data_IF_174066722033
#
_entry.id   IF_174066722033
#
_cell.length_a   1.000
_cell.length_b   1.000
_cell.length_c   1.000
_cell.angle_alpha   90.00
_cell.angle_beta   90.00
_cell.angle_gamma   90.00
#
_symmetry.space_group_name_H-M   'P 1'
#
loop_
_entity.id
_entity.type
_entity.pdbx_description
1 polymer ?
#
# COMPACT_ATOMS: atom_id res chain seq x y z
N UNK A 1 18.74 -16.77 -6.79
CA UNK A 1 17.73 -17.69 -7.35
C UNK A 1 16.26 -16.98 -8.04
N UNK A 2 16.87 -17.51 -8.90
CA UNK A 2 15.26 -17.02 -9.94
C UNK A 2 14.24 -17.70 -9.92
N UNK A 3 13.00 -17.23 -9.32
CA UNK A 3 11.92 -17.64 -9.19
C UNK A 3 11.19 -17.07 -10.23
N UNK A 4 10.43 -17.87 -11.21
CA UNK A 4 9.46 -17.71 -12.14
C UNK A 4 8.21 -16.92 -11.99
N UNK A 5 8.46 -15.93 -12.68
CA UNK A 5 7.10 -15.06 -12.28
C UNK A 5 5.99 -14.79 -13.53
N UNK A 6 4.82 -14.86 -13.27
CA UNK A 6 3.55 -14.10 -14.05
C UNK A 6 3.10 -13.03 -13.76
N UNK A 7 2.98 -12.32 -14.05
CA UNK A 7 2.55 -10.76 -13.91
C UNK A 7 0.69 -10.66 -14.51
N UNK A 8 0.07 -10.61 -13.55
CA UNK A 8 -1.80 -10.20 -13.97
C UNK A 8 -1.78 -9.15 -14.18
N UNK A 9 -1.66 -8.30 -15.17
CA UNK A 9 -2.19 -6.86 -15.17
C UNK A 9 -3.49 -6.18 -14.71
N UNK A 10 -3.25 -5.18 -13.99
CA UNK A 10 -4.84 -4.57 -13.78
C UNK A 10 -5.63 -4.24 -14.50
N UNK A 11 -6.95 -4.39 -14.69
CA UNK A 11 -7.85 -3.78 -15.78
C UNK A 11 -7.38 -2.26 -15.93
N UNK A 12 -7.84 -1.70 -16.97
CA UNK A 12 -7.82 0.08 -17.37
C UNK A 12 -8.00 0.57 -16.53
N UNK A 13 -8.89 0.53 -15.77
CA UNK A 13 -9.53 1.04 -14.66
C UNK A 13 -8.78 1.23 -13.32
N UNK A 14 -7.61 0.41 -13.28
CA UNK A 14 -6.83 -0.28 -12.20
C UNK A 14 -7.32 -1.23 -11.26
N UNK A 15 -8.58 -1.71 -11.66
CA UNK A 15 -8.84 -2.64 -10.42
C UNK A 15 -8.27 -3.77 -10.48
N UNK A 16 -8.27 -4.85 -10.18
CA UNK A 16 -7.85 -6.16 -10.03
C UNK A 16 -9.35 -7.07 -9.74
N UNK A 17 -9.54 -8.24 -11.09
CA UNK A 17 -10.73 -8.94 -10.88
C UNK A 17 -10.28 -10.27 -10.38
N UNK A 18 -10.86 -10.23 -8.80
CA UNK A 18 -10.62 -11.78 -8.31
C UNK A 18 -10.98 -12.94 -9.56
N UNK A 19 -11.27 -13.21 -10.43
CA UNK A 19 -11.57 -14.31 -11.30
C UNK A 19 -10.35 -14.83 -11.93
N UNK A 20 -9.67 -13.70 -12.18
CA UNK A 20 -7.97 -14.10 -12.84
C UNK A 20 -7.31 -14.57 -11.98
N UNK A 21 -7.70 -15.06 -10.79
CA UNK A 21 -7.23 -15.47 -9.43
C UNK A 21 -7.32 -16.96 -8.95
N UNK A 22 -8.47 -17.24 -9.91
CA UNK A 22 -8.72 -18.46 -9.20
C UNK A 22 -8.40 -19.82 -10.15
N UNK A 23 -8.00 -20.87 -9.19
CA UNK A 23 -7.17 -22.17 -9.88
C UNK A 23 -5.97 -21.92 -10.66
N UNK A 24 -5.19 -20.86 -10.36
CA UNK A 24 -4.20 -21.00 -10.74
C UNK A 24 -2.76 -21.67 -10.56
N UNK A 25 -2.90 -22.48 -9.49
CA UNK A 25 -2.25 -24.03 -8.87
C UNK A 25 -0.92 -23.53 -8.90
N UNK A 26 -0.75 -22.47 -7.94
CA UNK A 26 0.43 -21.49 -7.83
C UNK A 26 0.54 -20.61 -6.75
N UNK A 27 1.52 -20.10 -6.03
CA UNK A 27 1.89 -19.18 -4.87
C UNK A 27 1.36 -17.66 -5.65
N UNK A 28 0.25 -16.72 -5.20
CA UNK A 28 0.08 -15.95 -5.31
C UNK A 28 0.83 -14.81 -4.71
N UNK A 29 1.08 -13.55 -5.42
CA UNK A 29 1.28 -12.14 -4.20
C UNK A 29 0.43 -11.18 -4.53
N UNK A 30 -0.13 -10.68 -3.41
CA UNK A 30 -1.26 -9.50 -3.79
C UNK A 30 -1.23 -8.28 -2.84
N UNK A 31 -0.48 -7.40 -3.52
CA UNK A 31 -0.88 -6.27 -2.72
C UNK A 31 -2.46 -5.27 -2.36
N UNK A 32 -3.01 -5.48 -1.03
CA UNK A 32 -4.16 -4.82 -0.75
C UNK A 32 -3.82 -4.30 0.63
N UNK A 33 -3.76 -2.73 0.33
CA UNK A 33 -4.53 -2.19 -0.72
C UNK A 33 -3.25 -1.99 -1.48
N UNK A 34 -3.54 -1.76 -3.14
CA UNK A 34 -2.29 -1.95 -3.77
C UNK A 34 -1.65 -0.71 -3.79
N UNK A 35 -0.11 -0.52 -4.23
CA UNK A 35 0.51 0.50 -4.74
C UNK A 35 0.99 0.79 -6.48
N UNK A 36 1.01 1.54 -6.65
CA UNK A 36 0.98 3.08 -6.68
C UNK A 36 -0.72 3.69 -6.64
N UNK A 37 -2.11 2.73 -7.41
CA UNK A 37 -3.30 2.93 -7.46
C UNK A 37 -4.02 3.35 -5.85
N UNK A 38 -3.22 2.56 -5.00
CA UNK A 38 -4.22 3.02 -3.51
C UNK A 38 -5.64 1.81 -3.74
N UNK A 39 -6.16 1.60 -4.66
CA UNK A 39 -7.24 0.74 -4.45
C UNK A 39 -7.16 -0.60 -3.99
N UNK A 40 -7.86 -1.42 -3.04
CA UNK A 40 -8.14 -2.16 -2.20
C UNK A 40 -9.65 -3.24 -2.84
N UNK A 41 -9.25 -4.42 -2.69
CA UNK A 41 -10.18 -5.10 -2.56
C UNK A 41 -10.80 -5.62 -1.48
N UNK A 42 -12.28 -5.79 -1.29
CA UNK A 42 -13.02 -6.25 0.00
C UNK A 42 -11.99 -7.48 0.74
N UNK A 43 -12.37 -8.06 1.66
CA UNK A 43 -12.00 -9.66 2.01
C UNK A 43 -12.22 -9.90 1.94
N UNK A 44 -13.91 -10.45 1.50
CA UNK A 44 -14.62 -11.63 0.63
C UNK A 44 -14.13 -12.13 -0.38
N UNK A 45 -13.72 -10.95 -1.54
CA UNK A 45 -13.06 -10.73 -2.41
C UNK A 45 -11.56 -11.90 -2.53
N UNK A 46 -10.60 -11.34 -1.51
CA UNK A 46 -9.39 -12.20 -1.47
C UNK A 46 -10.00 -13.73 -0.66
N UNK A 47 -11.03 -13.70 0.26
CA UNK A 47 -11.38 -14.97 0.45
C UNK A 47 -11.83 -16.23 -0.19
N UNK A 48 -12.76 -15.63 -1.82
CA UNK A 48 -12.84 -16.14 -2.75
C UNK A 48 -11.61 -17.00 -3.58
N UNK A 49 -10.68 -16.07 -3.47
CA UNK A 49 -9.19 -16.54 -4.34
C UNK A 49 -8.62 -17.81 -3.28
N UNK A 50 -8.48 -17.53 -2.02
CA UNK A 50 -8.07 -18.80 -1.01
C UNK A 50 -9.08 -19.61 -1.44
N UNK A 51 -10.55 -19.31 -1.14
CA UNK A 51 -11.42 -20.49 -1.91
C UNK A 51 -10.96 -21.45 -3.05
N UNK A 52 -10.56 -20.74 -3.59
CA UNK A 52 -10.38 -21.15 -5.37
C UNK A 52 -8.93 -21.91 -5.30
N UNK A 53 -7.64 -21.57 -4.43
CA UNK A 53 -6.48 -22.48 -4.54
C UNK A 53 -5.92 -22.60 -3.31
N UNK A 54 -6.80 -23.89 -2.76
CA UNK A 54 -6.69 -24.36 -1.27
C UNK A 54 -5.17 -24.97 -1.09
N UNK A 55 -4.49 -25.61 -2.15
CA UNK A 55 -3.58 -26.61 -2.07
C UNK A 55 -1.88 -25.09 -2.50
N UNK A 56 -2.48 -23.83 -2.68
CA UNK A 56 -1.42 -22.86 -3.10
C UNK A 56 -0.94 -22.04 -2.07
N UNK A 57 -0.30 -21.30 -1.24
CA UNK A 57 -0.34 -19.81 -0.18
C UNK A 57 -0.90 -18.75 -1.16
N UNK A 58 -1.14 -18.01 -0.47
CA UNK A 58 -1.62 -17.05 -1.14
C UNK A 58 -0.65 -15.70 0.18
N UNK A 59 -0.69 -14.95 -0.64
CA UNK A 59 0.26 -13.77 0.10
C UNK A 59 -0.19 -12.85 0.05
N UNK A 60 -1.24 -11.83 1.26
CA UNK A 60 -1.32 -10.72 1.04
C UNK A 60 -0.87 -9.36 1.96
N UNK A 61 0.01 -8.75 1.26
CA UNK A 61 0.68 -7.57 1.50
C UNK A 61 0.05 -6.11 2.02
N UNK A 62 0.03 -6.39 3.36
CA UNK A 62 -1.16 -5.25 3.47
C UNK A 62 -0.38 -4.03 4.17
N UNK A 63 0.50 -3.65 3.62
CA UNK A 63 1.52 -2.86 3.65
C UNK A 63 0.65 -1.14 4.22
N UNK A 64 -0.41 -1.24 3.51
CA UNK A 64 -1.24 -0.12 3.65
C UNK A 64 -2.66 -0.23 4.35
N UNK A 65 -2.79 -1.28 4.83
CA UNK A 65 -4.45 -1.95 5.02
C UNK A 65 -4.82 -0.82 6.49
N UNK A 66 -4.36 0.02 7.39
CA UNK A 66 -4.59 0.63 8.23
C UNK A 66 -5.03 1.33 8.25
N UNK A 67 -5.04 2.24 6.75
CA UNK A 67 -5.93 3.54 6.05
C UNK A 67 -6.83 3.28 5.34
N UNK A 68 -7.50 2.42 5.59
CA UNK A 68 -9.06 1.91 5.21
C UNK A 68 -9.44 1.00 4.72
N UNK A 69 -8.20 -0.19 4.11
CA UNK A 69 -8.28 -1.80 3.83
C UNK A 69 -9.10 -2.60 4.87
N UNK A 70 -9.26 -3.44 4.23
CA UNK A 70 -9.99 -4.63 5.01
C UNK A 70 -8.64 -5.39 5.74
N UNK A 71 -8.33 -5.76 6.97
CA UNK A 71 -7.26 -7.09 6.73
C UNK A 71 -7.84 -8.34 6.72
N UNK A 72 -7.40 -9.64 6.05
CA UNK A 72 -7.53 -10.55 5.75
C UNK A 72 -6.79 -11.31 7.58
N UNK A 73 -6.50 -10.66 8.41
CA UNK A 73 -6.04 -11.50 9.83
C UNK A 73 -7.00 -12.28 10.30
N UNK A 74 -8.65 -11.85 9.91
CA UNK A 74 -9.48 -12.42 10.81
C UNK A 74 -9.64 -13.81 9.84
N UNK A 75 -9.09 -14.46 8.48
CA UNK A 75 -9.19 -15.13 7.78
C UNK A 75 -7.97 -16.62 8.05
N UNK A 76 -7.34 -16.08 9.06
CA UNK A 76 -5.90 -17.23 9.30
C UNK A 76 -6.19 -18.41 9.99
N UNK A 77 -7.75 -18.19 10.47
CA UNK A 77 -7.99 -19.29 11.26
C UNK A 77 -8.80 -20.59 10.41
N UNK A 78 -9.27 -19.99 9.45
CA UNK A 78 -10.27 -20.51 8.33
C UNK A 78 -9.54 -21.47 7.72
N UNK A 79 -8.27 -20.71 6.90
CA UNK A 79 -7.49 -20.46 5.52
C UNK A 79 -6.25 -21.20 5.91
N UNK A 80 -5.62 -22.21 6.21
CA UNK A 80 -4.11 -22.53 5.94
C UNK A 80 -2.80 -21.96 4.93
N UNK A 81 -3.74 -21.69 3.80
CA UNK A 81 -2.97 -21.48 2.51
C UNK A 81 -2.91 -19.52 2.40
N UNK A 82 -3.32 -18.99 3.70
CA UNK A 82 -3.20 -17.48 3.85
C UNK A 82 -1.80 -17.08 4.68
N UNK A 83 -1.07 -16.44 3.81
CA UNK A 83 0.29 -15.42 4.60
C UNK A 83 -0.28 -14.14 4.15
N UNK A 84 -0.38 -13.23 5.52
CA UNK A 84 -0.59 -11.53 5.82
C UNK A 84 0.78 -11.17 6.33
N UNK A 85 1.13 -10.08 5.38
CA UNK A 85 2.36 -9.35 5.81
C UNK A 85 2.24 -7.79 6.18
N UNK A 86 2.65 -7.45 6.87
CA UNK A 86 2.85 -5.95 7.48
C UNK A 86 3.80 -5.38 7.72
N UNK A 87 3.23 -3.77 8.14
CA UNK A 87 4.81 -3.19 7.85
C UNK A 87 4.58 -2.40 8.90
N UNK A 88 5.80 -1.73 10.10
CA UNK A 88 5.39 -0.81 11.02
C UNK A 88 6.50 0.22 10.06
N UNK A 89 6.56 0.52 8.81
CA UNK A 89 7.23 1.41 7.97
C UNK A 89 5.78 2.62 7.31
N UNK A 90 4.76 2.10 7.94
CA UNK A 90 3.48 2.99 7.63
C UNK A 90 2.92 3.41 8.64
N UNK A 91 2.08 3.22 8.67
CA UNK A 91 1.10 3.55 10.25
C UNK A 91 1.56 3.30 11.04
N UNK A 92 2.70 2.79 11.56
CA UNK A 92 3.47 2.79 12.82
C UNK A 92 4.27 4.10 12.73
N UNK A 93 4.74 4.54 11.39
CA UNK A 93 5.81 5.31 11.36
C UNK A 93 7.10 5.04 11.60
N UNK A 94 7.39 3.84 11.92
CA UNK A 94 8.60 3.18 11.95
C UNK A 94 9.61 2.72 10.90
N UNK A 95 9.45 3.38 9.57
CA UNK A 95 10.32 3.52 8.53
C UNK A 95 11.97 2.86 8.35
N UNK A 96 12.58 3.53 9.55
CA UNK A 96 13.91 3.42 9.60
C UNK A 96 14.29 2.59 10.29
N UNK A 97 13.14 1.48 10.88
CA UNK A 97 13.04 0.61 11.89
C UNK A 97 13.65 -0.52 11.23
N UNK A 98 12.92 -0.74 9.97
CA UNK A 98 12.74 -1.98 8.84
C UNK A 98 12.54 -3.17 9.44
N UNK A 99 11.11 -2.57 10.17
CA UNK A 99 10.26 -3.97 11.14
C UNK A 99 9.39 -4.10 10.26
N UNK A 100 9.00 -5.56 9.88
CA UNK A 100 7.63 -6.42 9.63
C UNK A 100 7.42 -7.56 10.55
N UNK A 101 6.20 -7.70 10.40
CA UNK A 101 5.44 -9.17 10.32
C UNK A 101 4.70 -10.36 9.40
N UNK A 102 4.57 -11.00 9.70
CA UNK A 102 4.17 -12.26 8.93
C UNK A 102 2.90 -12.78 10.19
N UNK A 103 1.90 -12.95 9.53
CA UNK A 103 0.76 -13.76 10.04
C UNK A 103 0.41 -14.85 8.96
N UNK A 104 0.56 -16.07 9.56
CA UNK A 104 -0.31 -17.21 9.06
C UNK A 104 -0.88 -18.05 9.93
N UNK A 105 -1.07 -19.65 9.22
CA UNK A 105 -1.31 -20.75 9.86
C UNK A 105 0.28 -21.49 10.63
N UNK A 106 0.53 -21.96 11.76
CA UNK A 106 1.32 -22.20 12.05
C UNK A 106 2.54 -22.72 12.03
N UNK A 107 2.25 -23.81 10.59
CA UNK A 107 2.63 -24.62 9.52
C UNK A 107 3.60 -23.67 8.92
N UNK A 108 2.96 -22.61 7.94
CA UNK A 108 3.74 -21.60 6.88
C UNK A 108 4.37 -20.75 8.37
N UNK A 109 4.05 -20.42 9.09
CA UNK A 109 5.43 -19.75 10.08
C UNK A 109 6.49 -20.55 10.33
N UNK A 110 6.18 -21.82 10.76
CA UNK A 110 7.80 -22.70 10.84
C UNK A 110 8.34 -22.74 9.62
N UNK A 111 7.55 -22.86 9.03
CA UNK A 111 8.52 -23.11 7.43
C UNK A 111 9.49 -21.46 6.99
N UNK A 112 8.65 -20.38 7.38
CA UNK A 112 9.45 -19.11 7.39
C UNK A 112 10.64 -18.93 8.15
N UNK A 113 10.44 -19.46 9.09
CA UNK A 113 11.53 -19.50 10.38
C UNK A 113 12.58 -20.23 10.30
N UNK A 114 12.17 -21.62 9.16
CA UNK A 114 13.05 -22.49 9.50
C UNK A 114 14.29 -21.51 8.04
N UNK A 115 13.64 -21.43 6.93
CA UNK A 115 14.09 -20.77 5.97
C UNK A 115 14.88 -18.88 6.78
N UNK A 116 14.39 -18.27 7.54
CA UNK A 116 14.90 -17.16 8.59
C UNK A 116 16.36 -17.47 9.22
N UNK A 117 16.38 -18.71 9.49
CA UNK A 117 17.20 -19.13 10.62
C UNK A 117 18.45 -19.91 9.61
N UNK A 118 18.19 -20.21 8.44
CA UNK A 118 19.21 -20.59 7.58
C UNK A 118 19.81 -19.47 6.73
N UNK A 119 19.13 -18.65 6.74
CA UNK A 119 19.70 -17.30 6.12
C UNK A 119 19.99 -16.42 6.24
N UNK A 120 19.47 -15.75 7.40
CA UNK A 120 20.08 -14.80 8.81
C UNK A 120 18.98 -14.76 9.79
N UNK A 121 19.71 -15.30 10.86
CA UNK A 121 18.71 -15.46 12.36
C UNK A 121 18.67 -14.41 13.04
N UNK A 122 19.43 -13.46 12.81
CA UNK A 122 20.10 -11.91 13.67
C UNK A 122 19.57 -10.79 12.91
N UNK A 123 18.49 -10.56 12.16
CA UNK A 123 17.95 -9.81 11.19
C UNK A 123 16.99 -8.59 11.75
N UNK A 124 16.92 -9.07 13.26
CA UNK A 124 16.23 -7.58 13.79
C UNK A 124 17.21 -7.58 15.08
N UNK A 125 17.14 -6.37 15.49
CA UNK A 125 17.94 -5.84 16.89
C UNK A 125 17.41 -5.81 17.91
N UNK A 126 17.46 -5.59 18.81
CA UNK A 126 17.04 -5.95 20.28
C UNK A 126 16.07 -4.39 20.69
N UNK A 127 16.80 -3.22 20.06
CA UNK A 127 16.05 -2.03 20.28
C UNK A 127 14.68 -1.83 19.17
N UNK A 128 15.20 -2.28 18.04
CA UNK A 128 14.12 -2.48 16.93
C UNK A 128 13.04 -3.30 17.25
N UNK A 129 13.13 -4.18 17.91
CA UNK A 129 11.88 -5.41 18.57
C UNK A 129 11.02 -4.67 20.07
N UNK A 130 12.02 -3.51 21.22
CA UNK A 130 11.42 -2.92 21.70
C UNK A 130 10.20 -2.00 21.18
N UNK A 131 10.94 -0.97 20.43
CA UNK A 131 10.37 -0.07 19.59
C UNK A 131 8.84 -0.38 18.43
N UNK A 132 9.18 -1.75 18.26
CA UNK A 132 7.91 -2.38 17.47
C UNK A 132 6.90 -2.70 18.20
N UNK A 133 7.08 -2.96 19.60
CA UNK A 133 6.33 -3.61 20.96
C UNK A 133 5.70 -2.11 21.39
N UNK A 134 6.40 -1.19 21.88
CA UNK A 134 6.12 0.38 22.48
C UNK A 134 5.01 0.37 21.19
N UNK A 135 5.40 -0.02 20.03
CA UNK A 135 3.87 1.23 18.81
C UNK A 135 3.08 0.18 18.72
N UNK A 136 3.30 -1.17 19.11
CA UNK A 136 1.72 -1.32 18.91
C UNK A 136 0.74 -1.29 20.01
N UNK A 137 1.64 -1.32 21.61
CA UNK A 137 1.22 -0.60 22.87
C UNK A 137 0.45 0.87 22.72
N UNK A 138 0.74 1.03 22.00
CA UNK A 138 0.51 2.80 22.09
C UNK A 138 -0.56 2.98 20.94
N UNK A 139 -1.63 2.66 21.23
CA UNK A 139 -3.00 2.86 20.02
C UNK A 139 -3.58 3.91 19.97
N UNK A 140 -3.58 4.61 21.22
CA UNK A 140 -4.03 6.25 21.42
C UNK A 140 -3.11 6.95 20.43
N UNK A 141 -2.27 6.99 20.26
CA UNK A 141 -1.09 7.63 19.15
C UNK A 141 -1.68 7.13 17.74
N UNK A 142 -1.53 5.80 17.60
CA UNK A 142 -1.52 4.81 16.59
C UNK A 142 -3.21 5.69 15.69
N UNK A 143 -4.39 5.28 16.69
CA UNK A 143 -5.28 5.56 16.19
C UNK A 143 -5.47 7.39 15.88
N UNK A 144 -4.75 8.08 16.82
CA UNK A 144 -4.75 9.67 16.39
C UNK A 144 -4.93 9.87 14.99
N UNK A 145 -2.93 9.09 15.14
CA UNK A 145 -2.21 9.69 13.79
C UNK A 145 -2.98 8.84 12.13
N UNK A 146 -3.13 7.77 12.47
CA UNK A 146 -3.87 6.92 11.24
C UNK A 146 -5.38 7.88 10.64
N UNK A 147 -6.19 8.58 11.77
CA UNK A 147 -7.65 9.18 11.72
C UNK A 147 -6.80 10.32 10.94
N UNK A 148 -6.38 11.57 11.38
CA UNK A 148 -5.49 12.50 11.07
C UNK A 148 -5.25 12.24 9.27
N UNK A 149 -4.63 11.27 8.81
CA UNK A 149 -4.26 11.17 7.89
C UNK A 149 -5.53 10.47 6.76
N UNK A 150 -6.18 9.98 7.26
CA UNK A 150 -7.20 9.49 6.63
C UNK A 150 -7.98 10.30 6.16
N UNK A 151 -8.81 12.04 6.99
CA UNK A 151 -9.14 13.03 7.33
C UNK A 151 -8.26 13.83 5.81
N UNK A 152 -6.88 13.95 6.35
CA UNK A 152 -6.72 15.02 5.23
C UNK A 152 -6.36 14.25 3.80
N UNK A 153 -6.40 13.37 3.78
CA UNK A 153 -6.64 12.38 2.50
C UNK A 153 -7.53 12.77 1.86
N UNK A 154 -9.11 12.99 2.28
CA UNK A 154 -10.50 12.63 1.93
C UNK A 154 -10.47 14.18 1.61
N UNK A 155 -10.28 15.16 2.36
CA UNK A 155 -9.87 16.84 2.18
C UNK A 155 -9.08 16.58 1.09
N UNK A 156 -7.85 16.45 0.54
CA UNK A 156 -6.90 16.98 -0.34
C UNK A 156 -7.66 16.36 -1.66
N UNK A 157 -8.43 14.66 -1.35
CA UNK A 157 -8.85 14.45 -2.79
C UNK A 157 -9.73 15.06 -3.04
N UNK A 158 -10.44 15.87 -2.59
CA UNK A 158 -11.44 16.74 -2.97
C UNK A 158 -11.05 18.21 -3.42
N UNK A 159 -9.95 18.41 -2.57
CA UNK A 159 -9.21 19.78 -3.43
C UNK A 159 -8.77 19.46 -4.93
N UNK A 160 -8.41 18.53 -5.10
CA UNK A 160 -7.59 17.75 -6.18
C UNK A 160 -8.43 17.97 -7.58
N UNK A 161 -9.97 16.85 -7.12
CA UNK A 161 -10.87 16.86 -7.78
C UNK A 161 -11.91 17.95 -8.44
N UNK A 162 -11.72 19.31 -7.72
CA UNK A 162 -12.27 20.56 -7.68
C UNK A 162 -10.98 21.47 -8.83
N UNK A 163 -9.93 20.88 -8.54
CA UNK A 163 -9.09 21.14 -10.16
C UNK A 163 -8.51 20.59 -11.08
N UNK A 164 -9.84 19.39 -11.71
CA UNK A 164 -10.07 19.07 -12.61
C UNK A 164 -8.76 17.80 -12.22
N UNK A 165 -8.35 17.44 -11.28
CA UNK A 165 -8.18 16.01 -11.31
C UNK A 165 -8.85 14.89 -11.36
N UNK A 166 -8.20 13.92 -11.50
CA UNK A 166 -8.97 12.40 -11.71
C UNK A 166 -8.05 11.77 -10.59
N UNK A 167 -9.09 11.03 -10.23
CA UNK A 167 -8.40 10.70 -8.56
C UNK A 167 -8.62 9.56 -8.39
N UNK A 168 -8.04 8.41 -7.71
CA UNK A 168 -8.40 6.89 -7.64
C UNK A 168 -8.98 6.70 -6.27
N UNK A 169 -10.13 6.26 -6.06
CA UNK A 169 -10.29 5.95 -4.56
C UNK A 169 -9.54 5.16 -3.14
N UNK A 170 -8.39 5.93 -2.86
CA UNK A 170 -7.64 5.06 -2.21
C UNK A 170 -8.06 4.98 -1.03
N UNK A 171 -7.49 3.58 -0.74
CA UNK A 171 -7.04 3.36 0.78
C UNK A 171 -5.90 3.17 1.67
N UNK A 172 -4.96 4.02 0.87
CA UNK A 172 -3.50 4.17 1.33
C UNK A 172 -3.62 5.52 2.37
N UNK A 173 -2.06 5.58 2.76
CA UNK A 173 -1.43 6.82 2.69
C UNK A 173 -1.16 7.87 1.77
N UNK A 174 -1.39 7.69 0.59
CA UNK A 174 -1.27 8.64 -0.66
C UNK A 174 -2.53 8.49 -1.47
N UNK A 175 -2.49 9.56 -2.94
CA UNK A 175 -3.63 9.23 -3.54
C UNK A 175 -2.64 8.82 -4.85
N UNK A 176 -3.50 8.84 -5.97
CA UNK A 176 -2.92 8.48 -7.30
C UNK A 176 -3.51 9.41 -7.97
N UNK A 177 -3.44 10.42 -8.78
CA UNK A 177 -3.96 11.46 -9.27
C UNK A 177 -3.21 11.63 -10.56
N UNK A 178 -4.10 12.02 -11.44
CA UNK A 178 -3.69 12.92 -12.99
C UNK A 178 -4.71 13.82 -13.45
N UNK A 179 -4.24 14.61 -14.09
CA UNK A 179 -4.72 15.95 -14.69
C UNK A 179 -4.52 15.99 -16.37
N UNK A 180 -5.60 16.00 -17.08
CA UNK A 180 -5.16 16.05 -18.79
C UNK A 180 -4.62 17.88 -19.29
N UNK A 181 -4.59 18.45 -18.21
CA UNK A 181 -4.08 20.06 -18.73
C UNK A 181 -2.15 19.83 -18.31
N UNK A 182 -1.78 18.81 -17.73
CA UNK A 182 -0.54 18.53 -17.91
C UNK A 182 0.24 17.03 -17.62
N UNK A 183 0.84 16.98 -18.87
CA UNK A 183 2.18 15.80 -18.31
C UNK A 183 2.20 15.35 -17.06
N UNK A 184 2.09 14.32 -16.49
CA UNK A 184 2.90 13.83 -15.44
C UNK A 184 4.16 14.04 -14.81
N UNK A 185 5.12 13.83 -16.34
CA UNK A 185 6.61 13.82 -15.89
C UNK A 185 6.85 14.92 -15.79
N UNK A 186 5.92 16.39 -16.49
CA UNK A 186 6.19 17.80 -16.30
C UNK A 186 5.75 17.96 -15.32
N UNK A 187 4.66 17.78 -14.87
CA UNK A 187 3.98 18.22 -13.67
C UNK A 187 5.02 17.81 -12.20
N UNK A 188 5.39 16.88 -12.54
CA UNK A 188 6.55 16.20 -11.27
C UNK A 188 7.49 17.36 -11.29
N UNK A 189 8.31 17.79 -12.68
CA UNK A 189 10.01 18.23 -12.52
C UNK A 189 9.44 19.50 -11.93
N UNK A 190 8.01 20.45 -12.36
CA UNK A 190 7.80 21.63 -12.18
C UNK A 190 6.98 21.71 -10.44
N UNK A 191 6.43 20.76 -10.01
CA UNK A 191 6.36 20.61 -8.56
C UNK A 191 7.87 20.51 -8.16
N UNK A 192 8.90 19.61 -8.20
CA UNK A 192 10.25 19.72 -7.79
C UNK A 192 10.95 20.95 -7.74
N UNK A 193 10.56 21.84 -8.63
CA UNK A 193 11.04 23.21 -8.59
C UNK A 193 10.27 24.27 -7.92
N UNK A 194 9.18 23.94 -7.33
CA UNK A 194 8.47 24.89 -6.04
C UNK A 194 8.75 24.07 -4.91
N UNK A 195 9.52 23.09 -4.67
CA UNK A 195 9.93 22.59 -3.65
C UNK A 195 8.88 21.93 -3.07
N UNK A 196 8.16 20.89 -3.96
CA UNK A 196 6.99 19.87 -3.75
C UNK A 196 7.61 18.43 -4.08
N UNK A 197 7.75 17.52 -2.99
CA UNK A 197 8.38 16.20 -3.57
C UNK A 197 6.83 15.37 -3.70
N UNK A 198 6.58 14.90 -4.98
CA UNK A 198 5.52 13.64 -5.26
C UNK A 198 6.48 12.27 -5.83
N UNK A 199 5.39 11.50 -6.04
CA UNK A 199 6.39 10.34 -6.73
C UNK A 199 5.77 10.31 -8.51
N UNK A 200 6.48 10.44 -9.15
CA UNK A 200 6.35 9.76 -11.12
C UNK A 200 6.54 8.61 -11.02
N UNK A 201 6.40 7.73 -11.97
CA UNK A 201 6.70 6.50 -12.64
C UNK A 201 6.77 6.51 -14.09
N UNK A 202 7.88 6.29 -14.63
CA UNK A 202 8.19 6.60 -16.24
C UNK A 202 7.93 4.98 -16.48
N UNK A 203 6.72 4.65 -16.52
CA UNK A 203 6.14 3.74 -17.57
C UNK A 203 4.78 3.58 -17.98
N UNK A 204 4.36 2.89 -19.30
CA UNK A 204 3.62 3.34 -20.24
C UNK A 204 2.36 3.19 -19.83
N UNK A 205 1.48 3.11 -18.44
CA UNK A 205 -0.07 2.98 -18.50
C UNK A 205 0.02 4.41 -17.04
N UNK A 206 1.15 4.45 -16.44
CA UNK A 206 0.96 5.39 -15.10
C UNK A 206 2.05 6.57 -15.53
N UNK A 207 2.72 6.58 -16.92
CA UNK A 207 3.69 8.09 -16.73
C UNK A 207 2.87 9.53 -16.39
N UNK A 208 1.18 9.48 -16.78
CA UNK A 208 0.40 10.90 -16.69
C UNK A 208 0.07 11.34 -15.18
N UNK A 209 0.42 9.87 -14.44
CA UNK A 209 0.06 9.95 -12.76
C UNK A 209 1.15 10.43 -11.91
N UNK A 210 0.74 10.39 -10.83
CA UNK A 210 1.35 10.89 -9.77
C UNK A 210 0.65 10.51 -8.76
N UNK A 211 2.00 9.52 -7.51
CA UNK A 211 1.45 9.06 -6.10
C UNK A 211 1.82 10.66 -5.68
N UNK A 212 1.18 10.99 -4.70
CA UNK A 212 0.92 11.77 -3.86
C UNK A 212 0.98 11.84 -1.70
N UNK A 213 1.87 11.57 -1.36
CA UNK A 213 2.08 11.12 0.25
C UNK A 213 1.31 11.82 0.86
N UNK A 214 0.21 11.42 1.59
CA UNK A 214 0.00 12.39 2.19
C UNK A 214 0.38 13.14 3.67
N UNK A 215 0.57 14.45 3.47
CA UNK A 215 1.27 15.01 4.86
C UNK A 215 0.40 15.54 5.81
N UNK A 216 0.95 16.81 6.28
CA UNK A 216 0.12 17.34 7.57
C UNK A 216 -1.10 18.51 6.69
N UNK A 217 -1.96 18.95 7.10
CA UNK A 217 -2.80 20.10 6.19
C UNK A 217 -1.94 20.93 5.50
N UNK A 218 -1.24 21.39 6.51
CA UNK A 218 -0.12 22.56 6.45
C UNK A 218 0.47 21.99 4.30
N UNK A 219 1.28 21.09 4.87
CA UNK A 219 1.73 20.30 3.63
C UNK A 219 1.11 20.24 2.03
N UNK A 220 -0.33 19.70 2.68
CA UNK A 220 -1.11 19.69 1.22
C UNK A 220 -1.72 21.08 1.00
N UNK A 221 -1.73 21.77 1.60
CA UNK A 221 -2.07 23.16 1.17
C UNK A 221 -0.85 24.24 0.83
N UNK A 222 0.15 23.22 1.14
CA UNK A 222 1.67 24.31 0.02
C UNK A 222 1.81 23.42 -1.38
N UNK A 223 1.18 21.84 -1.63
CA UNK A 223 0.88 21.20 -2.40
C UNK A 223 0.20 21.75 -3.45
N UNK A 224 -1.16 22.17 -3.01
CA UNK A 224 -2.39 22.83 -3.93
C UNK A 224 -1.99 24.00 -3.93
N UNK A 225 -1.33 25.05 -3.17
CA UNK A 225 -0.53 26.71 -3.81
C UNK A 225 0.17 26.03 -4.79
N UNK A 226 1.31 25.42 -4.95
CA UNK A 226 2.11 25.12 -6.17
C UNK A 226 1.66 24.49 -7.61
N UNK A 227 0.43 23.56 -6.80
CA UNK A 227 -0.61 23.13 -8.17
C UNK A 227 -1.27 24.60 -9.22
N UNK A 228 -2.06 25.29 -7.92
CA UNK A 228 -2.18 26.05 -8.86
C UNK A 228 -1.35 27.17 -9.36
N UNK A 229 -0.20 27.80 -9.24
CA UNK A 229 0.87 28.30 -9.85
C UNK A 229 1.54 27.37 -11.12
N UNK A 230 1.45 26.44 -11.11
CA UNK A 230 1.83 25.69 -11.98
C UNK A 230 0.87 25.33 -13.49
N UNK A 231 -0.15 25.72 -13.07
CA UNK A 231 -1.36 25.46 -13.69
C UNK A 231 -2.47 26.49 -14.44
N UNK A 232 -1.71 27.48 -13.84
CA UNK A 232 -2.56 29.14 -14.18
C UNK A 232 -1.55 29.27 -15.09
N UNK A 233 -0.32 29.19 -15.88
CA UNK A 233 0.87 28.98 -16.85
C UNK A 233 0.63 27.68 -17.77
#
# INVERSE_FOLDING_TARGET
>A
MHIPSRIIPLREDFTLDPADYYGLNTTIVLANPNAPTGLALPRSAIEGILQANPDHVVIVDEAYVDFGGESCVPLIDRYENLLVVQTFSKSRQLAGARLGLAMGNAKLIADLNRVKFSLNPYNINRLTLKAGQAALEDTAYFDTTRAAIVETRSWTRQQLEARGFTVLDSRSNFLFARTARQDGGTLYRKLKENGVLVRHFDAPRIHSWLRITIGTPAQMQALLAALDKILED
#
